data_IF_835380644556
#
_entry.id   IF_835380644556
#
_cell.length_a   1.000
_cell.length_b   1.000
_cell.length_c   1.000
_cell.angle_alpha   90.00
_cell.angle_beta   90.00
_cell.angle_gamma   90.00
#
_symmetry.space_group_name_H-M   'P 1'
#
loop_
_entity.id
_entity.type
_entity.pdbx_description
1 polymer ?
#
# COMPACT_ATOMS: atom_id res chain seq x y z
N UNK A 1 16.82 -28.46 -4.66
CA UNK A 1 16.17 -28.37 -3.06
C UNK A 1 16.45 -26.75 -2.87
N UNK A 2 16.91 -25.54 -3.86
CA UNK A 2 17.53 -24.57 -3.89
C UNK A 2 16.59 -23.51 -3.96
N UNK A 3 15.79 -23.36 -4.95
CA UNK A 3 15.14 -22.34 -5.47
C UNK A 3 13.97 -21.56 -5.05
N UNK A 4 13.51 -22.64 -4.30
CA UNK A 4 12.30 -22.12 -3.32
C UNK A 4 12.19 -21.72 -2.22
N UNK A 5 13.72 -22.13 -1.42
CA UNK A 5 14.39 -21.23 -0.42
C UNK A 5 14.80 -20.02 -0.86
N UNK A 6 15.59 -19.57 -1.96
CA UNK A 6 15.92 -18.28 -2.38
C UNK A 6 14.62 -17.63 -2.59
N UNK A 7 13.72 -17.95 -2.94
CA UNK A 7 12.46 -17.27 -3.20
C UNK A 7 11.68 -16.89 -1.69
N UNK A 8 11.64 -17.71 -1.12
CA UNK A 8 11.27 -17.57 0.25
C UNK A 8 12.16 -16.34 1.42
N UNK A 9 13.41 -15.91 1.42
CA UNK A 9 14.58 -15.84 1.94
C UNK A 9 14.41 -14.45 1.31
N UNK A 10 14.22 -14.28 0.01
CA UNK A 10 13.69 -12.65 -1.04
C UNK A 10 12.46 -12.18 -0.51
N UNK A 11 11.73 -13.27 -0.45
CA UNK A 11 9.51 -12.48 0.04
C UNK A 11 10.12 -12.08 1.33
N UNK A 12 10.36 -12.50 2.30
CA UNK A 12 10.96 -12.36 3.56
C UNK A 12 11.91 -11.08 3.93
N UNK A 13 13.24 -10.50 2.83
CA UNK A 13 13.13 -9.51 2.98
C UNK A 13 12.05 -8.48 2.72
N UNK A 14 11.93 -8.55 1.31
CA UNK A 14 10.40 -7.54 0.79
C UNK A 14 9.58 -7.43 2.16
N UNK A 15 9.07 -8.34 3.03
CA UNK A 15 8.59 -8.06 4.07
C UNK A 15 9.27 -7.13 4.58
N UNK A 16 10.26 -7.27 5.01
CA UNK A 16 10.53 -6.67 6.16
C UNK A 16 10.94 -4.98 5.94
N UNK A 17 10.94 -4.88 4.75
CA UNK A 17 11.77 -3.50 3.79
C UNK A 17 9.96 -3.02 4.10
N UNK A 18 9.20 -3.16 3.36
CA UNK A 18 8.08 -2.83 3.47
C UNK A 18 7.17 -2.49 4.60
N UNK A 19 7.37 -3.75 5.59
CA UNK A 19 6.80 -2.99 7.23
C UNK A 19 6.96 -2.14 7.75
N UNK A 20 9.21 -1.99 7.58
CA UNK A 20 9.49 -0.91 7.77
C UNK A 20 9.43 0.45 7.38
N UNK A 21 9.03 0.57 6.21
CA UNK A 21 8.45 1.69 5.91
C UNK A 21 7.13 1.76 5.60
N UNK A 22 6.56 1.00 6.03
CA UNK A 22 5.01 1.49 6.91
C UNK A 22 4.78 2.29 8.54
N UNK A 23 5.78 1.48 9.37
CA UNK A 23 5.69 1.78 10.30
C UNK A 23 6.48 3.19 10.78
N UNK A 24 7.39 3.25 9.79
CA UNK A 24 8.80 4.79 10.14
C UNK A 24 8.16 5.91 9.60
N UNK A 25 6.71 6.13 8.21
CA UNK A 25 6.60 7.25 7.53
C UNK A 25 5.13 7.05 6.88
N UNK A 26 4.96 6.00 6.05
CA UNK A 26 4.31 5.77 5.27
C UNK A 26 2.75 6.06 5.93
N UNK A 27 2.79 4.94 6.98
CA UNK A 27 1.78 4.51 7.56
C UNK A 27 1.16 6.70 8.22
N UNK A 28 1.46 7.13 8.84
CA UNK A 28 1.79 8.84 9.51
C UNK A 28 1.01 8.99 8.05
N UNK A 29 1.55 9.76 7.14
CA UNK A 29 1.61 9.79 5.63
C UNK A 29 -0.13 9.49 5.07
N UNK A 30 -0.59 8.08 5.13
CA UNK A 30 -1.63 7.81 4.80
C UNK A 30 -2.73 8.25 6.17
N UNK A 31 -2.45 8.46 7.65
CA UNK A 31 -3.62 8.50 8.56
C UNK A 31 -3.42 10.53 7.99
N UNK A 32 -2.77 10.94 8.06
CA UNK A 32 -2.73 12.49 7.45
C UNK A 32 -3.44 12.70 6.85
N UNK A 33 -3.82 11.69 5.50
CA UNK A 33 -4.24 12.22 4.16
C UNK A 33 -5.45 11.41 4.19
N UNK A 34 -6.20 10.39 5.26
CA UNK A 34 -7.59 9.78 6.00
C UNK A 34 -8.31 11.25 7.04
N UNK A 35 -7.57 12.17 7.07
CA UNK A 35 -8.07 12.85 8.35
C UNK A 35 -8.38 14.58 7.11
N UNK A 36 -7.81 14.19 6.09
CA UNK A 36 -7.67 15.68 5.13
C UNK A 36 -9.31 15.15 4.49
N UNK A 37 -9.34 13.87 3.75
CA UNK A 37 -10.22 13.62 2.93
C UNK A 37 -11.93 13.38 4.08
N UNK A 38 -11.66 13.17 5.00
CA UNK A 38 -13.31 13.58 5.76
C UNK A 38 -13.13 12.66 6.74
N UNK A 39 -12.22 12.06 7.67
CA UNK A 39 -11.83 11.48 8.68
C UNK A 39 -12.30 9.76 8.47
N UNK A 40 -11.49 9.62 7.16
CA UNK A 40 -11.54 8.19 6.96
C UNK A 40 -10.63 7.35 7.21
N UNK A 41 -10.87 6.38 7.54
CA UNK A 41 -9.94 4.80 8.28
C UNK A 41 -8.45 4.38 7.91
N UNK A 42 -7.54 4.40 8.18
CA UNK A 42 -6.39 4.25 7.46
C UNK A 42 -6.27 2.61 8.43
N UNK A 43 -6.01 1.72 7.26
CA UNK A 43 -6.15 0.02 7.44
C UNK A 43 -4.36 -0.45 6.80
N UNK A 44 -4.05 -1.32 7.07
CA UNK A 44 -2.91 -2.35 6.97
C UNK A 44 -3.13 -3.91 6.92
N UNK A 45 -3.21 -4.58 5.60
CA UNK A 45 -3.11 -5.82 5.36
C UNK A 45 -1.47 -6.07 5.35
N UNK A 46 -1.32 -7.63 5.57
CA UNK A 46 -0.53 -8.43 5.71
C UNK A 46 -0.46 -9.53 4.40
N UNK A 47 0.39 -9.70 3.99
CA UNK A 47 0.46 -11.24 3.38
C UNK A 47 -0.47 -12.00 2.13
N UNK A 48 -0.45 -11.60 1.20
CA UNK A 48 -1.33 -12.22 0.21
C UNK A 48 -0.23 -13.64 -0.92
N UNK A 49 -0.66 -13.56 -1.87
CA UNK A 49 0.07 -14.70 -3.07
C UNK A 49 0.89 -13.10 -3.75
N UNK A 50 0.29 -12.06 -3.74
CA UNK A 50 1.36 -11.04 -4.66
C UNK A 50 1.36 -10.19 -3.76
N UNK A 51 1.61 -9.59 -2.90
CA UNK A 51 1.18 -8.63 -1.83
C UNK A 51 2.50 -8.95 -0.41
N UNK A 52 3.80 -8.32 -0.24
CA UNK A 52 3.90 -8.69 1.02
C UNK A 52 3.47 -7.79 2.18
N UNK A 53 2.55 -6.46 1.91
CA UNK A 53 1.94 -5.67 2.97
C UNK A 53 1.36 -4.51 1.65
N UNK A 54 0.60 -4.14 2.42
CA UNK A 54 -0.88 -3.44 2.00
C UNK A 54 -1.36 -2.43 2.65
N UNK A 55 -1.24 -0.81 2.37
CA UNK A 55 -1.99 -0.20 3.33
C UNK A 55 -2.51 0.44 2.61
N UNK A 56 -3.61 1.15 3.43
CA UNK A 56 -4.79 2.37 2.85
C UNK A 56 -5.42 3.28 3.01
N UNK A 57 -6.36 3.72 2.65
CA UNK A 57 -7.68 4.94 3.29
C UNK A 57 -8.64 4.54 2.91
N UNK A 58 -9.76 3.55 4.03
CA UNK A 58 -11.05 3.39 3.75
C UNK A 58 -12.16 4.34 3.74
N UNK A 59 -13.43 4.25 3.55
CA UNK A 59 -14.49 4.78 3.62
C UNK A 59 -14.67 4.22 5.19
N UNK A 60 -15.60 5.23 6.02
CA UNK A 60 -16.07 4.82 6.87
C UNK A 60 -17.54 3.63 6.95
N UNK A 61 -17.14 3.16 7.96
CA UNK A 61 -18.17 1.47 7.79
C UNK A 61 -17.59 0.57 6.56
N UNK A 62 -16.56 0.78 5.63
CA UNK A 62 -16.63 -0.08 4.79
C UNK A 62 -16.27 -1.54 5.34
N UNK A 63 -17.48 -2.28 5.43
CA UNK A 63 -17.32 -3.65 6.19
C UNK A 63 -16.39 -5.14 5.69
N UNK A 64 -15.45 -4.73 5.26
CA UNK A 64 -14.55 -5.46 4.33
C UNK A 64 -13.09 -4.77 4.66
N UNK A 65 -12.30 -5.66 4.83
CA UNK A 65 -10.79 -5.40 4.51
C UNK A 65 -10.47 -5.45 3.18
N UNK A 66 -10.92 -5.39 2.52
CA UNK A 66 -11.39 -5.37 0.93
C UNK A 66 -10.46 -4.45 0.25
N UNK A 67 -8.95 -4.41 -0.16
CA UNK A 67 -8.39 -3.64 -0.84
C UNK A 67 -8.81 -3.12 -1.80
N UNK A 68 -9.88 -3.13 -2.62
CA UNK A 68 -10.92 -2.94 -3.67
C UNK A 68 -11.69 -1.80 -3.68
N UNK A 69 -11.96 -1.66 -1.88
CA UNK A 69 -12.88 -0.74 -1.53
C UNK A 69 -11.85 0.47 -1.20
N UNK A 70 -10.38 0.33 -1.02
CA UNK A 70 -9.69 1.40 -0.10
C UNK A 70 -9.36 2.84 -1.57
N UNK A 71 -9.65 3.82 -0.91
CA UNK A 71 -9.57 5.07 -1.68
C UNK A 71 -8.37 5.50 -2.30
N UNK A 72 -7.29 5.30 -1.64
CA UNK A 72 -6.12 5.65 -1.89
C UNK A 72 -5.14 3.85 -1.06
N UNK A 73 -4.55 3.32 -1.58
CA UNK A 73 -3.77 2.04 -1.39
C UNK A 73 -1.92 2.01 -1.58
N UNK A 74 -0.95 1.68 -1.14
CA UNK A 74 -0.07 1.30 -1.28
C UNK A 74 0.16 -0.24 -1.34
N UNK A 75 0.44 -1.00 -2.38
CA UNK A 75 0.78 -2.72 -2.62
C UNK A 75 2.00 -2.54 -2.52
N UNK A 76 2.91 -3.31 -1.87
CA UNK A 76 4.60 -3.78 -2.01
C UNK A 76 4.51 -5.21 -2.60
N UNK A 77 4.78 -5.52 -3.36
CA UNK A 77 4.71 -6.25 -4.14
C UNK A 77 5.87 -7.44 -3.66
N UNK A 78 5.16 -8.97 -3.62
CA UNK A 78 5.46 -9.82 -2.87
C UNK A 78 7.09 -10.49 -3.58
N UNK A 79 7.28 -10.45 -5.10
CA UNK A 79 8.15 -11.02 -5.82
C UNK A 79 9.52 -10.09 -6.23
N UNK A 80 9.03 -8.17 -6.27
CA UNK A 80 9.63 -7.08 -6.42
C UNK A 80 9.60 -6.63 -6.04
N UNK A 81 10.64 -5.61 -5.58
CA UNK A 81 11.17 -4.03 -5.35
C UNK A 81 10.28 -3.53 -4.90
N UNK A 82 8.88 -3.74 -5.84
CA UNK A 82 8.02 -2.45 -6.33
C UNK A 82 6.79 -2.31 -5.34
N UNK A 83 6.37 -0.95 -5.82
CA UNK A 83 4.84 -0.07 -4.67
C UNK A 83 3.85 0.30 -5.82
N UNK A 84 3.01 -0.07 -5.50
CA UNK A 84 1.36 0.18 -6.74
C UNK A 84 0.90 1.12 -5.88
N UNK A 85 0.72 2.27 -6.33
CA UNK A 85 0.00 3.34 -5.44
C UNK A 85 -1.01 3.41 -6.27
N UNK A 86 -2.26 2.85 -5.51
CA UNK A 86 -3.54 3.38 -6.37
C UNK A 86 -4.61 4.12 -5.32
N UNK A 87 -5.31 4.63 -6.86
CA UNK A 87 -6.79 5.78 -5.99
C UNK A 87 -7.60 5.65 -6.69
N UNK A 88 -8.65 5.50 -6.43
CA UNK A 88 -10.23 5.37 -6.60
C UNK A 88 -10.58 6.45 -6.54
N UNK A 89 -12.01 6.61 -7.39
CA UNK A 89 -13.13 7.92 -7.22
C UNK A 89 -13.70 6.85 -6.12
N UNK A 90 -15.12 7.77 -5.48
CA UNK A 90 -16.10 7.38 -4.14
C UNK A 90 -16.92 6.53 -5.41
N UNK A 91 -17.18 5.24 -5.22
CA UNK A 91 -18.21 4.62 -5.82
C UNK A 91 -17.32 3.73 -7.16
N UNK A 92 -16.53 4.12 -7.48
CA UNK A 92 -15.71 3.60 -8.27
C UNK A 92 -15.30 1.83 -8.25
N UNK A 93 -15.56 0.66 -9.49
CA UNK A 93 -15.20 -0.81 -8.89
C UNK A 93 -13.88 -0.45 -9.37
N UNK A 94 -12.91 0.49 -10.08
CA UNK A 94 -11.72 0.40 -10.36
C UNK A 94 -10.85 1.58 -10.45
N UNK A 95 -9.91 1.02 -10.11
CA UNK A 95 -8.72 2.43 -9.62
C UNK A 95 -8.53 3.43 -10.81
N UNK A 96 -9.08 4.75 -10.76
CA UNK A 96 -8.76 5.78 -11.72
C UNK A 96 -7.61 6.01 -11.79
N UNK A 97 -6.18 5.85 -11.05
CA UNK A 97 -5.21 6.61 -11.42
C UNK A 97 -4.24 5.27 -10.47
N UNK A 98 -3.19 4.87 -11.21
CA UNK A 98 -2.17 3.83 -10.51
C UNK A 98 -0.98 4.36 -11.28
N UNK A 99 0.21 4.09 -10.14
CA UNK A 99 1.42 4.18 -10.38
C UNK A 99 2.42 3.62 -9.37
N UNK A 100 3.31 3.05 -10.19
CA UNK A 100 3.97 1.58 -10.10
C UNK A 100 5.56 2.11 -10.09
N UNK A 101 6.32 2.40 -8.67
CA UNK A 101 7.40 2.63 -8.59
C UNK A 101 8.24 1.39 -7.74
N UNK A 102 9.36 1.43 -7.76
CA UNK A 102 10.53 0.70 -6.77
C UNK A 102 10.10 1.13 -5.34
N UNK A 103 10.40 0.37 -4.77
CA UNK A 103 10.54 0.46 -3.59
C UNK A 103 11.56 1.71 -3.07
N UNK A 104 12.95 1.52 -3.29
CA UNK A 104 14.04 2.83 -3.33
C UNK A 104 13.90 3.89 -3.75
N UNK A 105 12.48 4.03 -4.56
CA UNK A 105 12.27 5.53 -5.51
C UNK A 105 10.92 6.01 -4.61
N UNK A 106 10.00 5.57 -3.72
CA UNK A 106 9.36 5.54 -3.09
C UNK A 106 9.72 6.96 -1.74
N UNK A 107 9.66 7.95 -1.50
CA UNK A 107 9.79 8.93 -0.66
C UNK A 107 8.27 9.83 -0.32
N UNK A 108 9.05 10.19 1.16
CA UNK A 108 7.46 11.40 1.91
C UNK A 108 6.89 12.03 0.27
N UNK A 109 7.49 12.93 -0.40
CA UNK A 109 7.73 13.96 -1.32
C UNK A 109 6.47 13.39 -2.52
N UNK A 110 6.52 11.91 -3.00
CA UNK A 110 5.96 11.38 -4.07
C UNK A 110 4.93 10.88 -3.09
N UNK A 111 4.75 10.07 -2.12
CA UNK A 111 3.43 9.42 -1.70
C UNK A 111 2.56 10.64 -1.31
N UNK A 112 3.02 11.90 -0.75
CA UNK A 112 2.54 12.99 -0.79
C UNK A 112 1.79 13.98 -1.82
N UNK A 113 2.23 13.84 -2.55
CA UNK A 113 2.07 13.90 -3.91
C UNK A 113 0.34 13.32 -4.43
N UNK A 114 1.05 12.38 -4.34
CA UNK A 114 -0.09 10.99 -4.73
C UNK A 114 -1.45 11.09 -3.96
N UNK A 115 -1.38 11.08 -2.49
CA UNK A 115 -2.52 11.59 -1.58
C UNK A 115 -3.07 12.35 -1.52
N UNK A 116 -2.78 13.38 -2.25
CA UNK A 116 -3.00 15.06 -2.69
C UNK A 116 -3.59 15.23 -3.73
N UNK A 117 -3.72 14.29 -4.77
CA UNK A 117 -3.94 14.71 -6.03
C UNK A 117 -5.53 14.13 -6.51
#
# INVERSE_FOLDING_TARGET
MGDNERLAERREAMAEQAWSAIDDWVAAAFQAAGERIGRREFRVAGDSEYAVARCGIYAPGAVEHDPRVAFHEAEFDAYQPLVVLRRKADGAGAPVESRTLRVSALDEATLNEFLSG
#
